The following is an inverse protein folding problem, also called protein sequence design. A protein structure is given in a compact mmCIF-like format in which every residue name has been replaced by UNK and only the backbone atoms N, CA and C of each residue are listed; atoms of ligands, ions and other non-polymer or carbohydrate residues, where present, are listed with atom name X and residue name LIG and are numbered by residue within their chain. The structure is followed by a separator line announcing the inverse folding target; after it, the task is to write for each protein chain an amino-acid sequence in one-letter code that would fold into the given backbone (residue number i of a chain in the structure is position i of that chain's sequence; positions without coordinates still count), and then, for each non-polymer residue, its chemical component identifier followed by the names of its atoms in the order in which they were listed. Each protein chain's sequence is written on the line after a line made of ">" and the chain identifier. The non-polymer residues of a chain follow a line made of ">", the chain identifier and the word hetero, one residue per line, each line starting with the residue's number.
data_IF_432233826879
#
_entry.id   IF_432233826879
#
_cell.length_a   1.000
_cell.length_b   1.000
_cell.length_c   1.000
_cell.angle_alpha   90.00
_cell.angle_beta   90.00
_cell.angle_gamma   90.00
#
_symmetry.space_group_name_H-M   'P 1'
#
loop_
_entity.id
_entity.type
_entity.pdbx_description
1 polymer ?
#
# COMPACT_ATOMS: atom_id res chain seq x y z
N UNK A 1 22.35 -26.66 6.95
CA UNK A 1 22.59 -25.28 6.41
C UNK A 1 22.38 -24.36 7.85
N UNK A 2 23.24 -23.26 8.07
CA UNK A 2 22.93 -22.55 9.45
C UNK A 2 21.48 -21.37 8.83
N UNK A 3 21.97 -21.33 7.81
CA UNK A 3 21.06 -19.80 7.20
C UNK A 3 19.34 -20.56 7.38
N UNK A 4 19.53 -22.00 7.04
CA UNK A 4 18.15 -22.18 7.25
C UNK A 4 17.67 -22.40 8.55
N UNK A 5 18.05 -23.11 9.20
CA UNK A 5 18.07 -23.01 10.79
C UNK A 5 17.81 -21.81 11.17
N UNK A 6 18.04 -20.80 10.78
CA UNK A 6 17.97 -19.56 11.42
C UNK A 6 17.00 -18.85 11.18
N UNK A 7 16.35 -18.93 9.85
CA UNK A 7 14.70 -18.72 9.61
C UNK A 7 14.20 -19.28 9.51
N UNK A 8 14.34 -20.63 9.69
CA UNK A 8 13.35 -21.22 10.31
C UNK A 8 12.80 -20.88 12.15
N UNK A 9 14.09 -20.53 12.81
CA UNK A 9 13.79 -19.38 14.21
C UNK A 9 13.05 -18.56 14.18
N UNK A 10 12.62 -17.88 13.01
CA UNK A 10 12.12 -16.53 13.01
C UNK A 10 10.74 -16.46 11.79
N UNK A 11 10.25 -18.02 12.36
CA UNK A 11 9.01 -18.64 11.81
C UNK A 11 8.83 -18.16 10.46
N UNK A 12 9.86 -17.59 9.34
CA UNK A 12 9.43 -17.34 7.96
C UNK A 12 9.66 -18.74 7.17
N UNK A 13 8.78 -19.15 6.21
CA UNK A 13 8.56 -20.44 5.81
C UNK A 13 8.91 -20.07 4.51
N UNK A 14 10.16 -20.96 3.97
CA UNK A 14 10.77 -20.89 2.63
C UNK A 14 10.30 -22.08 2.00
N UNK A 15 9.58 -22.23 0.62
CA UNK A 15 8.95 -22.62 -0.03
C UNK A 15 10.38 -22.99 -1.41
N UNK A 16 10.10 -24.19 -2.22
CA UNK A 16 10.56 -24.73 -2.99
C UNK A 16 9.64 -24.16 -4.33
N UNK A 17 10.00 -24.19 -5.63
CA UNK A 17 9.73 -24.11 -6.99
C UNK A 17 8.88 -25.17 -6.59
N UNK A 18 8.63 -26.42 -6.71
CA UNK A 18 8.33 -27.32 -6.73
C UNK A 18 6.47 -27.56 -5.38
N UNK A 19 7.17 -27.00 -4.36
CA UNK A 19 6.27 -26.90 -3.08
C UNK A 19 5.12 -25.80 -3.37
N UNK A 20 5.19 -24.45 -4.11
CA UNK A 20 5.03 -23.59 -4.61
C UNK A 20 3.93 -24.05 -5.52
N UNK A 21 4.07 -24.81 -6.20
CA UNK A 21 3.66 -25.73 -7.94
C UNK A 21 2.57 -26.47 -6.87
N UNK A 22 2.67 -27.11 -6.21
CA UNK A 22 2.35 -28.00 -5.37
C UNK A 22 0.71 -27.16 -4.80
N UNK A 23 1.16 -26.43 -4.28
CA UNK A 23 0.12 -25.67 -3.12
C UNK A 23 -0.91 -24.66 -4.83
N UNK A 24 -0.14 -24.13 -5.29
CA UNK A 24 -0.95 -23.72 -7.04
C UNK A 24 -1.53 -24.32 -7.44
N UNK A 25 -1.20 -25.57 -7.46
CA UNK A 25 -1.88 -26.64 -8.38
C UNK A 25 -1.39 -26.21 -9.94
N UNK A 26 -0.10 -26.08 -10.26
CA UNK A 26 0.71 -25.85 -11.38
C UNK A 26 1.74 -26.52 -11.59
N UNK A 27 2.37 -26.95 -12.75
CA UNK A 27 3.48 -27.38 -13.01
C UNK A 27 4.60 -26.21 -12.48
N UNK A 28 5.99 -27.07 -12.13
CA UNK A 28 6.91 -26.32 -11.80
C UNK A 28 7.37 -25.08 -12.89
N UNK A 29 7.53 -25.49 -14.22
CA UNK A 29 7.72 -24.86 -14.91
C UNK A 29 6.81 -23.11 -15.13
N UNK A 30 5.76 -23.53 -14.80
CA UNK A 30 4.72 -22.23 -14.38
C UNK A 30 5.14 -21.72 -13.54
N UNK A 31 5.90 -22.25 -12.53
CA UNK A 31 6.07 -21.05 -11.29
C UNK A 31 7.27 -20.76 -11.67
N UNK A 32 8.56 -21.23 -12.52
CA UNK A 32 9.75 -20.41 -12.93
C UNK A 32 9.16 -19.43 -13.73
N UNK A 33 8.03 -19.50 -14.68
CA UNK A 33 7.93 -18.36 -15.79
C UNK A 33 7.07 -17.43 -14.74
N UNK A 34 6.52 -17.40 -13.96
CA UNK A 34 5.79 -16.30 -13.11
C UNK A 34 6.77 -15.56 -12.20
N UNK A 35 7.82 -16.27 -11.83
CA UNK A 35 9.09 -15.71 -11.26
C UNK A 35 9.73 -14.75 -12.34
N UNK A 36 10.11 -15.71 -13.93
CA UNK A 36 10.31 -14.55 -14.65
C UNK A 36 9.72 -13.56 -15.34
N UNK A 37 8.37 -13.26 -15.58
CA UNK A 37 7.31 -12.29 -15.28
C UNK A 37 7.10 -11.60 -14.14
N UNK A 38 7.72 -11.56 -13.24
CA UNK A 38 8.02 -10.97 -11.80
C UNK A 38 6.65 -10.93 -11.13
N UNK A 39 5.76 -11.91 -11.44
CA UNK A 39 4.39 -12.30 -10.90
C UNK A 39 4.48 -12.82 -9.40
N UNK A 40 5.43 -13.82 -9.25
CA UNK A 40 6.03 -14.29 -8.28
C UNK A 40 7.29 -13.41 -7.10
N UNK A 41 7.60 -13.45 -6.60
CA UNK A 41 8.95 -13.03 -5.73
C UNK A 41 9.49 -14.05 -5.40
N UNK A 42 10.86 -14.38 -5.80
CA UNK A 42 11.68 -15.22 -4.95
C UNK A 42 13.26 -14.75 -4.82
N UNK A 43 13.76 -15.74 -4.00
CA UNK A 43 15.28 -15.24 -3.46
C UNK A 43 15.91 -16.13 -3.87
N UNK A 44 17.54 -16.35 -4.38
CA UNK A 44 17.83 -17.07 -4.47
C UNK A 44 18.55 -17.66 -3.33
N UNK A 45 18.84 -18.89 -2.37
CA UNK A 45 19.50 -19.41 -1.33
C UNK A 45 20.59 -20.52 -1.85
N UNK A 46 21.61 -20.04 -1.98
CA UNK A 46 23.03 -20.75 -2.38
C UNK A 46 22.58 -20.83 -3.87
N UNK A 47 22.34 -22.60 -4.29
CA UNK A 47 22.31 -22.82 -5.60
C UNK A 47 20.84 -23.05 -5.89
N UNK A 48 19.24 -22.82 -5.32
CA UNK A 48 18.14 -22.59 -4.93
C UNK A 48 17.66 -21.93 -5.03
N UNK A 49 16.44 -21.32 -5.84
CA UNK A 49 15.25 -20.77 -5.41
C UNK A 49 14.22 -20.84 -4.29
N UNK A 50 14.06 -19.70 -3.60
CA UNK A 50 13.06 -19.83 -2.53
C UNK A 50 11.78 -18.67 -3.11
N UNK A 51 11.07 -19.15 -2.50
CA UNK A 51 9.51 -18.41 -2.22
C UNK A 51 9.43 -18.22 -0.56
N UNK A 52 9.04 -17.02 -0.53
CA UNK A 52 8.39 -17.18 0.67
C UNK A 52 7.04 -17.49 0.96
N UNK A 53 6.46 -17.87 1.79
CA UNK A 53 5.38 -18.28 2.03
C UNK A 53 4.26 -16.85 2.02
N UNK A 54 4.45 -15.72 2.60
CA UNK A 54 3.83 -14.62 2.63
C UNK A 54 3.65 -14.35 1.13
N UNK A 55 5.04 -14.26 -0.11
CA UNK A 55 4.97 -13.88 -1.28
C UNK A 55 4.00 -15.10 -1.95
N UNK A 56 3.69 -16.02 -1.78
CA UNK A 56 2.70 -17.12 -2.40
C UNK A 56 1.58 -16.80 -1.79
N UNK A 57 1.16 -16.44 -0.67
CA UNK A 57 0.04 -16.11 0.03
C UNK A 57 -0.76 -14.73 -0.90
N UNK A 58 0.27 -13.84 -1.03
CA UNK A 58 -0.01 -12.74 -1.48
C UNK A 58 -0.23 -12.49 -3.01
N UNK A 59 0.38 -13.53 -4.07
CA UNK A 59 0.09 -13.94 -5.26
C UNK A 59 -1.53 -14.73 -5.42
N UNK A 60 -1.79 -15.65 -4.39
CA UNK A 60 -3.05 -16.55 -4.33
C UNK A 60 -4.24 -15.51 -4.37
N UNK A 61 -4.03 -14.45 -3.25
CA UNK A 61 -5.54 -13.45 -2.65
C UNK A 61 -4.99 -12.27 -4.45
N UNK A 62 -4.30 -12.39 -4.50
CA UNK A 62 -4.10 -10.60 -5.63
C UNK A 62 -3.96 -10.69 -6.98
N UNK A 63 -3.32 -12.29 -7.44
CA UNK A 63 -2.63 -12.64 -8.98
C UNK A 63 -3.46 -12.55 -9.86
N UNK A 64 -4.71 -13.11 -9.02
CA UNK A 64 -5.97 -13.43 -10.60
C UNK A 64 -6.67 -12.11 -10.83
N UNK A 65 -5.92 -11.34 -10.16
CA UNK A 65 -6.84 -9.96 -10.41
C UNK A 65 -6.11 -9.68 -11.93
N UNK A 66 -4.59 -9.78 -11.79
CA UNK A 66 -3.37 -9.03 -13.17
C UNK A 66 -3.72 -9.84 -14.17
N UNK A 67 -4.01 -11.19 -14.29
CA UNK A 67 -3.81 -12.28 -15.11
C UNK A 67 -4.86 -12.23 -16.30
N UNK A 68 -5.57 -11.39 -16.17
CA UNK A 68 -7.14 -11.66 -17.51
C UNK A 68 -6.76 -10.36 -17.84
N UNK A 69 -6.04 -9.19 -18.25
CA UNK A 69 -5.64 -7.93 -19.06
C UNK A 69 -4.38 -8.93 -20.30
N UNK A 70 -3.55 -9.42 -19.54
CA UNK A 70 -2.46 -10.12 -20.59
C UNK A 70 -2.76 -10.71 -22.12
N UNK A 71 -3.81 -11.81 -21.39
CA UNK A 71 -4.10 -13.24 -22.14
C UNK A 71 -5.25 -12.48 -23.50
N UNK A 72 -5.39 -11.38 -23.77
CA UNK A 72 -6.18 -10.75 -25.09
C UNK A 72 -5.27 -10.16 -26.31
N UNK A 73 -3.86 -9.54 -26.00
CA UNK A 73 -3.16 -9.37 -26.75
C UNK A 73 -1.99 -10.44 -27.78
N UNK A 74 -1.95 -11.77 -27.35
CA UNK A 74 -1.45 -12.80 -27.77
C UNK A 74 -2.04 -13.82 -28.32
N UNK A 75 -2.83 -13.65 -29.17
CA UNK A 75 -3.93 -14.75 -30.45
C UNK A 75 -3.67 -14.08 -31.65
N UNK A 76 -2.87 -13.99 -31.86
CA UNK A 76 -2.09 -14.02 -33.91
C UNK A 76 -0.94 -13.59 -33.75
N UNK A 77 -0.50 -15.41 -33.82
CA UNK A 77 1.13 -15.30 -34.18
C UNK A 77 1.57 -16.77 -34.27
N UNK A 78 1.38 -18.00 -35.12
CA UNK A 78 2.10 -19.05 -35.34
C UNK A 78 3.01 -19.37 -34.72
N UNK A 79 2.96 -20.35 -33.81
CA UNK A 79 3.90 -21.55 -33.97
C UNK A 79 5.30 -21.83 -34.26
N UNK A 80 6.52 -22.05 -33.87
CA UNK A 80 7.36 -22.76 -33.78
C UNK A 80 7.97 -23.50 -32.72
N UNK A 81 8.16 -24.42 -32.55
CA UNK A 81 9.30 -25.27 -31.03
C UNK A 81 10.33 -24.92 -31.63
N UNK A 82 10.62 -24.44 -30.79
CA UNK A 82 12.58 -24.90 -30.52
C UNK A 82 12.87 -24.71 -29.27
N UNK A 83 13.74 -26.26 -28.93
CA UNK A 83 14.28 -26.75 -27.81
C UNK A 83 15.20 -25.47 -27.69
N UNK A 84 15.14 -24.83 -26.68
CA UNK A 84 16.29 -23.97 -26.08
C UNK A 84 17.10 -24.54 -24.98
N UNK A 85 18.41 -24.59 -24.93
CA UNK A 85 19.67 -25.31 -24.45
C UNK A 85 19.64 -24.99 -23.37
N UNK A 86 19.32 -26.13 -22.24
CA UNK A 86 19.57 -25.64 -21.14
C UNK A 86 20.68 -24.90 -20.66
N UNK A 87 22.11 -25.28 -21.25
CA UNK A 87 23.54 -24.92 -21.12
C UNK A 87 23.52 -23.11 -21.11
N UNK A 88 22.49 -22.46 -22.23
CA UNK A 88 22.80 -20.89 -22.15
C UNK A 88 21.82 -19.93 -21.26
N UNK A 89 21.28 -20.72 -20.49
CA UNK A 89 20.26 -20.25 -19.36
C UNK A 89 21.27 -20.12 -18.52
N UNK A 90 21.56 -20.92 -18.25
CA UNK A 90 23.01 -20.90 -17.24
C UNK A 90 23.95 -20.21 -17.09
N UNK A 91 24.81 -19.63 -18.64
CA UNK A 91 25.65 -18.98 -18.71
C UNK A 91 25.02 -17.33 -18.42
N UNK A 92 23.63 -16.99 -19.26
CA UNK A 92 23.43 -15.57 -18.93
C UNK A 92 22.79 -15.16 -17.09
N UNK A 93 22.96 -16.52 -16.31
CA UNK A 93 22.37 -15.82 -14.92
C UNK A 93 23.63 -15.61 -14.20
N UNK A 94 25.06 -16.61 -14.86
CA UNK A 94 26.27 -16.44 -14.17
C UNK A 94 26.81 -14.68 -14.50
N UNK A 95 26.45 -13.75 -15.31
CA UNK A 95 26.48 -12.54 -15.74
C UNK A 95 25.98 -11.62 -14.62
N UNK A 96 25.80 -11.62 -13.28
CA UNK A 96 25.59 -10.62 -12.30
C UNK A 96 26.94 -10.58 -11.61
N UNK A 97 27.42 -8.97 -11.49
CA UNK A 97 28.54 -8.88 -10.56
C UNK A 97 28.25 -9.09 -9.26
N UNK A 98 29.17 -9.88 -8.49
CA UNK A 98 29.06 -9.83 -6.87
C UNK A 98 29.28 -8.48 -6.50
N UNK A 99 28.61 -7.64 -6.17
CA UNK A 99 28.58 -6.45 -5.56
C UNK A 99 29.48 -6.86 -3.48
N UNK A 100 30.45 -6.65 -3.73
CA UNK A 100 30.49 -6.73 -2.18
C UNK A 100 30.45 -5.89 -1.34
N UNK A 101 29.82 -5.85 -0.34
CA UNK A 101 29.55 -4.66 0.70
C UNK A 101 30.77 -3.69 1.37
N UNK A 102 31.22 -2.78 0.41
CA UNK A 102 31.68 -1.88 1.72
C UNK A 102 30.88 -0.71 2.47
N UNK A 103 31.12 -0.69 3.74
CA UNK A 103 30.28 0.19 4.17
C UNK A 103 30.64 1.75 3.99
N UNK A 104 30.69 2.38 3.35
CA UNK A 104 31.33 3.51 3.43
C UNK A 104 31.07 4.00 1.53
N UNK A 105 29.63 3.54 0.32
CA UNK A 105 29.72 3.90 -0.81
C UNK A 105 28.01 3.66 -0.84
N UNK A 106 27.03 4.77 -1.48
CA UNK A 106 26.37 4.99 -2.25
C UNK A 106 26.41 4.18 -3.26
N UNK A 107 25.76 2.97 -3.46
CA UNK A 107 25.72 2.25 -5.05
C UNK A 107 24.57 3.27 -5.87
N UNK A 108 25.88 4.15 -6.73
CA UNK A 108 25.35 4.44 -8.03
C UNK A 108 24.54 3.70 -9.17
N UNK A 109 24.57 2.27 -8.61
CA UNK A 109 24.19 1.38 -9.98
C UNK A 109 22.66 1.28 -9.71
N UNK A 110 22.49 1.12 -8.64
CA UNK A 110 20.65 1.35 -8.44
C UNK A 110 19.85 2.32 -8.91
N UNK A 111 20.74 3.31 -9.27
CA UNK A 111 19.80 4.79 -9.92
C UNK A 111 19.71 4.45 -11.34
N UNK A 112 20.42 4.17 -11.94
CA UNK A 112 20.16 3.72 -13.37
C UNK A 112 19.20 3.10 -13.93
N UNK A 113 18.88 2.20 -13.33
CA UNK A 113 17.33 1.64 -13.44
C UNK A 113 15.80 2.00 -13.03
N UNK A 114 16.07 2.72 -11.90
CA UNK A 114 14.95 3.91 -11.42
C UNK A 114 14.43 5.17 -12.36
N UNK A 115 15.47 5.33 -12.87
CA UNK A 115 15.16 6.72 -14.01
C UNK A 115 14.21 6.56 -14.72
N UNK A 116 12.91 6.21 -14.75
CA UNK A 116 11.82 6.11 -15.81
C UNK A 116 11.13 5.53 -15.27
N UNK A 117 10.94 5.61 -13.70
CA UNK A 117 9.60 5.05 -13.29
C UNK A 117 9.39 5.78 -12.15
N UNK A 118 8.07 5.89 -12.24
CA UNK A 118 6.83 6.84 -11.16
C UNK A 118 6.15 5.69 -10.14
N UNK A 119 6.45 5.37 -8.49
CA UNK A 119 5.90 4.68 -7.61
C UNK A 119 5.00 5.60 -6.79
N UNK A 120 3.94 5.86 -7.07
CA UNK A 120 2.83 6.32 -5.89
C UNK A 120 2.04 5.77 -5.27
N UNK A 121 2.65 5.94 -3.94
CA UNK A 121 2.23 5.23 -2.71
C UNK A 121 1.34 5.44 -1.78
N UNK A 122 0.34 4.58 -1.15
CA UNK A 122 -1.10 4.63 -0.64
C UNK A 122 -1.94 3.75 -1.13
N UNK A 123 -2.90 3.36 0.08
CA UNK A 123 -3.72 2.42 -0.19
C UNK A 123 -5.32 2.75 -0.78
N UNK A 124 -5.64 3.64 -1.43
CA UNK A 124 -6.90 4.61 -2.11
C UNK A 124 -6.99 3.91 -3.27
N UNK A 125 -7.96 3.35 -3.75
CA UNK A 125 -8.15 3.32 -5.26
C UNK A 125 -8.02 4.25 -6.08
N UNK A 126 -8.98 5.54 -6.03
CA UNK A 126 -8.57 6.94 -6.73
C UNK A 126 -7.22 7.18 -7.27
N UNK A 127 -5.65 6.40 -6.42
CA UNK A 127 -4.45 6.13 -7.06
C UNK A 127 -4.49 5.03 -7.99
N UNK A 128 -5.26 4.13 -8.55
CA UNK A 128 -5.39 3.19 -9.01
C UNK A 128 -5.53 3.94 -10.76
N UNK A 129 -6.83 4.81 -10.40
CA UNK A 129 -7.50 5.40 -11.38
C UNK A 129 -6.24 6.81 -12.07
N UNK A 130 -5.71 7.39 -11.11
CA UNK A 130 -4.42 8.24 -11.39
C UNK A 130 -3.17 7.34 -11.71
N UNK A 131 -3.14 6.61 -11.53
CA UNK A 131 -1.80 5.32 -12.31
C UNK A 131 -2.21 5.52 -13.85
N UNK A 132 -3.62 5.03 -13.46
CA UNK A 132 -3.82 4.22 -15.21
C UNK A 132 -3.80 5.46 -16.05
N UNK A 133 -4.59 6.33 -15.75
CA UNK A 133 -4.35 7.55 -16.80
C UNK A 133 -3.37 8.12 -16.88
N UNK A 134 -2.14 8.01 -15.98
CA UNK A 134 -1.15 8.86 -16.19
C UNK A 134 -0.40 7.68 -17.04
N UNK A 135 -0.33 6.47 -17.05
CA UNK A 135 0.40 5.63 -18.04
C UNK A 135 -0.47 5.43 -19.09
N UNK A 136 -1.29 5.95 -19.60
CA UNK A 136 -1.65 6.36 -20.72
C UNK A 136 -1.09 7.58 -21.75
N UNK A 137 -0.61 8.29 -20.63
CA UNK A 137 -0.19 9.79 -21.16
C UNK A 137 1.22 9.81 -21.23
N UNK A 138 1.90 9.48 -20.13
CA UNK A 138 3.74 9.20 -20.61
C UNK A 138 4.12 8.11 -21.06
N UNK A 139 5.15 8.09 -21.49
CA UNK A 139 5.96 6.79 -22.07
C UNK A 139 6.58 6.34 -20.69
N UNK A 140 6.60 6.63 -19.44
CA UNK A 140 7.25 5.95 -18.46
C UNK A 140 6.28 5.24 -17.83
N UNK A 141 6.51 4.27 -17.05
CA UNK A 141 6.10 3.20 -16.23
C UNK A 141 5.72 3.97 -14.83
N UNK A 142 4.57 4.05 -14.69
CA UNK A 142 3.85 3.60 -13.03
C UNK A 142 3.63 2.96 -12.66
N UNK A 143 3.97 2.84 -11.19
CA UNK A 143 3.98 1.74 -10.32
C UNK A 143 2.92 1.99 -8.93
N UNK A 144 1.96 1.03 -8.65
CA UNK A 144 1.66 1.22 -7.14
C UNK A 144 2.15 0.76 -6.28
N UNK A 145 2.44 1.11 -4.67
CA UNK A 145 2.49 0.36 -3.72
C UNK A 145 1.69 0.51 -2.85
N UNK A 146 1.34 -0.13 -1.78
CA UNK A 146 -0.19 -0.40 -0.87
C UNK A 146 -0.07 0.01 0.22
N UNK A 147 1.10 0.77 0.74
CA UNK A 147 1.45 1.05 2.48
C UNK A 147 0.92 2.10 2.98
N UNK A 148 0.66 1.77 4.16
CA UNK A 148 -0.22 2.71 4.79
C UNK A 148 0.49 3.86 5.17
N UNK A 149 -0.13 5.20 5.24
CA UNK A 149 0.25 6.20 5.34
C UNK A 149 1.44 7.08 5.83
N UNK A 150 2.07 6.37 7.29
CA UNK A 150 3.31 6.63 8.00
C UNK A 150 4.19 6.20 7.09
N UNK A 151 3.62 5.05 6.70
CA UNK A 151 4.99 3.88 5.66
C UNK A 151 4.99 4.36 4.62
N UNK A 152 4.40 4.89 3.74
CA UNK A 152 4.12 5.69 2.73
C UNK A 152 5.46 7.00 2.79
N UNK A 153 4.93 7.98 4.17
CA UNK A 153 6.43 9.01 4.18
C UNK A 153 7.55 7.92 4.69
N UNK A 154 7.27 7.22 4.94
CA UNK A 154 9.14 6.61 5.57
C UNK A 154 9.13 6.46 4.22
N UNK A 155 8.85 5.41 3.58
CA UNK A 155 9.32 4.59 2.05
C UNK A 155 9.93 6.36 1.14
N UNK A 156 9.20 7.12 0.91
CA UNK A 156 9.33 8.60 0.33
C UNK A 156 11.14 8.51 1.02
N UNK A 157 10.92 8.65 2.36
CA UNK A 157 12.12 9.39 2.77
C UNK A 157 13.44 8.24 3.09
N UNK A 158 13.21 7.11 2.26
CA UNK A 158 14.76 6.02 2.39
C UNK A 158 14.10 6.10 0.48
N UNK A 159 13.80 7.29 -0.29
CA UNK A 159 13.78 7.16 -1.56
C UNK A 159 13.21 5.94 -1.89
N UNK A 160 12.24 4.63 -1.63
CA UNK A 160 11.78 3.64 -2.71
C UNK A 160 10.43 3.98 -3.35
N UNK A 161 9.90 5.35 -2.72
CA UNK A 161 8.55 5.92 -3.70
C UNK A 161 8.87 7.35 -4.11
N UNK A 162 8.24 7.86 -5.36
CA UNK A 162 8.34 9.06 -5.76
C UNK A 162 7.42 10.10 -5.22
N UNK A 163 5.89 9.31 -4.78
CA UNK A 163 5.00 10.17 -4.56
C UNK A 163 4.58 9.39 -3.56
N UNK A 164 3.96 9.50 -2.13
CA UNK A 164 3.43 9.46 -1.16
C UNK A 164 2.07 10.26 -0.96
N UNK A 165 1.21 9.11 -0.36
CA UNK A 165 -0.13 9.95 0.33
C UNK A 165 -0.02 9.35 1.59
N UNK A 166 -0.66 10.32 2.52
CA UNK A 166 -0.78 10.36 3.63
C UNK A 166 -2.75 10.93 3.95
N UNK A 167 -3.25 10.35 4.97
CA UNK A 167 -4.16 10.78 6.07
C UNK A 167 -3.74 11.00 7.61
N UNK A 168 -2.66 11.49 7.90
CA UNK A 168 -2.30 10.84 9.28
C UNK A 168 -2.63 12.66 10.21
N UNK A 169 -3.81 12.01 11.57
CA UNK A 169 -4.74 13.49 11.99
C UNK A 169 -3.58 13.40 13.13
N UNK A 170 -2.67 14.80 13.21
CA UNK A 170 -2.56 14.96 14.42
C UNK A 170 -3.21 15.84 15.76
N UNK A 171 -3.12 14.99 16.91
CA UNK A 171 -4.14 15.58 17.49
C UNK A 171 -3.82 16.90 18.43
N UNK A 172 -2.97 17.07 18.86
CA UNK A 172 -2.46 18.50 19.19
C UNK A 172 -2.00 19.94 17.79
N UNK A 173 -2.61 19.75 17.08
CA UNK A 173 -2.75 20.87 16.07
C UNK A 173 -4.15 20.74 15.86
N UNK A 174 -4.61 19.50 15.75
CA UNK A 174 -6.52 19.51 15.04
C UNK A 174 -6.37 19.14 13.61
N UNK A 175 -4.72 19.13 13.19
CA UNK A 175 -4.89 19.17 11.32
C UNK A 175 -4.28 17.88 10.53
N UNK A 176 -4.22 17.47 9.59
CA UNK A 176 -3.59 16.44 9.17
C UNK A 176 -2.27 17.23 8.15
N UNK A 177 -1.77 15.80 8.64
CA UNK A 177 -0.52 15.62 7.98
C UNK A 177 0.95 17.04 7.96
N UNK A 178 0.42 17.39 7.49
CA UNK A 178 2.02 18.78 7.40
C UNK A 178 2.55 18.54 8.83
N UNK A 179 2.41 18.56 9.86
CA UNK A 179 3.08 17.79 11.34
C UNK A 179 3.67 17.04 11.15
N UNK A 180 3.48 15.59 10.45
CA UNK A 180 4.40 14.06 10.14
C UNK A 180 4.81 14.82 9.17
N UNK A 181 4.70 15.12 7.91
CA UNK A 181 5.37 15.54 7.04
C UNK A 181 6.83 15.99 7.04
N UNK A 182 6.54 17.09 7.88
CA UNK A 182 7.68 18.05 8.16
C UNK A 182 8.90 17.33 9.30
N UNK A 183 7.87 16.37 10.29
CA UNK A 183 8.75 15.24 10.80
C UNK A 183 9.90 14.65 10.16
N UNK A 184 8.83 13.90 9.71
CA UNK A 184 9.43 12.60 8.64
C UNK A 184 10.07 12.78 7.59
N UNK A 185 10.33 14.02 7.07
CA UNK A 185 11.02 14.51 5.63
C UNK A 185 11.64 15.40 6.04
N UNK A 186 12.90 15.39 7.05
CA UNK A 186 13.64 16.34 7.29
C UNK A 186 14.85 16.60 6.51
N UNK A 187 14.94 18.06 6.28
CA UNK A 187 15.45 18.23 5.22
C UNK A 187 15.11 18.16 3.44
N UNK A 188 13.97 17.80 3.07
CA UNK A 188 13.36 17.52 2.10
C UNK A 188 12.31 18.34 1.60
N UNK A 189 12.64 19.38 0.26
CA UNK A 189 12.10 20.61 0.04
C UNK A 189 10.79 19.56 -0.53
N UNK A 190 9.36 20.10 -0.24
CA UNK A 190 8.12 19.18 -0.51
C UNK A 190 7.27 20.27 -1.29
N UNK A 191 6.44 20.09 -1.93
CA UNK A 191 4.87 20.13 -2.34
C UNK A 191 3.61 19.22 -1.82
N UNK A 192 2.59 19.59 -0.87
CA UNK A 192 1.78 18.86 -0.81
C UNK A 192 0.51 19.33 -1.53
N UNK A 193 -0.41 18.40 -2.17
CA UNK A 193 -1.14 18.15 -2.90
C UNK A 193 -2.50 18.22 -2.00
N UNK A 194 -3.68 18.55 -2.05
CA UNK A 194 -4.99 18.14 -1.15
C UNK A 194 -5.54 17.32 -3.03
N UNK A 195 -5.71 16.10 -2.45
CA UNK A 195 -6.69 15.21 -3.21
C UNK A 195 -8.02 15.25 -2.62
N UNK A 196 -8.51 14.71 -1.69
CA UNK A 196 -9.87 14.59 -1.17
C UNK A 196 -9.84 14.45 -0.06
N UNK A 197 -11.48 14.93 0.58
CA UNK A 197 -11.93 14.29 1.75
C UNK A 197 -12.58 13.59 1.95
N UNK A 198 -12.43 12.23 2.92
CA UNK A 198 -13.59 11.18 3.56
C UNK A 198 -13.98 11.41 5.01
N UNK A 199 -15.06 10.74 5.23
CA UNK A 199 -15.42 10.55 6.19
C UNK A 199 -15.06 9.12 7.41
N UNK A 200 -14.50 9.72 8.01
CA UNK A 200 -14.04 8.66 9.57
C UNK A 200 -14.76 8.23 10.18
N UNK A 201 -15.53 7.28 10.51
CA UNK A 201 -16.07 6.87 11.88
C UNK A 201 -15.75 5.22 12.40
N UNK A 202 -16.69 4.94 13.18
CA UNK A 202 -16.59 3.43 13.39
C UNK A 202 -17.75 2.82 12.94
N UNK A 203 -17.14 1.68 12.65
CA UNK A 203 -18.10 0.49 12.30
C UNK A 203 -18.36 -0.17 13.24
N UNK A 204 -19.57 -0.59 13.47
CA UNK A 204 -20.18 -1.24 14.54
C UNK A 204 -21.29 -2.33 14.12
N UNK A 205 -21.33 -3.38 14.79
CA UNK A 205 -22.55 -4.26 14.26
C UNK A 205 -23.81 -3.46 13.96
N UNK A 206 -24.95 -4.17 13.45
CA UNK A 206 -26.23 -3.28 12.60
C UNK A 206 -26.71 -3.10 14.24
N UNK A 207 -27.37 -1.90 14.00
CA UNK A 207 -28.22 -1.06 15.31
C UNK A 207 -27.28 -1.32 16.68
N UNK A 208 -26.36 -0.90 16.41
CA UNK A 208 -25.23 -0.49 17.48
C UNK A 208 -25.47 -1.59 19.08
N UNK A 209 -25.63 -2.55 18.66
CA UNK A 209 -25.86 -3.32 20.07
C UNK A 209 -25.05 -2.84 21.66
N UNK A 210 -24.25 -2.51 21.31
CA UNK A 210 -23.33 -1.92 22.61
C UNK A 210 -23.31 -0.89 22.80
N UNK A 211 -23.68 0.10 21.93
CA UNK A 211 -23.80 1.77 22.30
C UNK A 211 -23.20 2.40 22.32
N UNK A 212 -22.16 2.00 21.54
CA UNK A 212 -20.63 2.88 21.12
C UNK A 212 -20.66 3.96 20.48
N UNK A 213 -20.21 5.03 20.85
CA UNK A 213 -20.58 6.59 20.90
C UNK A 213 -19.39 7.41 20.70
N UNK A 214 -18.21 6.93 21.12
CA UNK A 214 -16.73 7.71 21.24
C UNK A 214 -15.91 6.66 21.81
N UNK A 215 -14.65 7.12 21.61
CA UNK A 215 -13.20 6.83 22.00
C UNK A 215 -12.75 6.58 23.54
N UNK A 216 -14.00 7.01 24.14
CA UNK A 216 -14.38 6.86 25.95
C UNK A 216 -14.65 5.67 25.89
N UNK A 217 -15.81 4.96 25.06
CA UNK A 217 -16.10 3.75 25.40
C UNK A 217 -15.72 2.60 25.03
N UNK A 218 -14.29 2.55 24.48
CA UNK A 218 -13.06 1.53 24.32
C UNK A 218 -12.66 1.01 25.07
N UNK A 219 -12.85 1.68 26.63
CA UNK A 219 -12.07 1.33 27.68
C UNK A 219 -13.48 0.57 28.84
N UNK A 220 -14.32 0.08 28.01
CA UNK A 220 -15.26 -0.92 28.63
C UNK A 220 -15.19 -2.19 28.22
N UNK A 221 -14.94 -3.39 29.61
CA UNK A 221 -14.25 -4.61 29.44
C UNK A 221 -15.47 -5.77 28.52
N UNK A 222 -16.97 -4.86 28.42
CA UNK A 222 -17.45 -5.77 26.85
C UNK A 222 -17.43 -5.15 25.65
N UNK A 223 -16.35 -4.65 25.42
CA UNK A 223 -15.91 -3.98 24.13
C UNK A 223 -14.90 -4.75 23.61
N UNK A 224 -14.59 -4.71 22.53
CA UNK A 224 -13.43 -5.35 21.97
C UNK A 224 -13.32 -4.56 20.61
N UNK A 225 -12.24 -4.11 20.41
CA UNK A 225 -11.94 -3.42 19.11
C UNK A 225 -11.09 -4.12 18.10
N UNK A 226 -10.81 -4.36 16.56
CA UNK A 226 -10.16 -4.66 15.86
C UNK A 226 -9.26 -3.49 15.55
N UNK A 227 -8.47 -3.59 15.01
CA UNK A 227 -7.25 -2.20 15.28
C UNK A 227 -6.75 -2.57 13.83
N UNK A 228 -5.96 -1.58 12.83
CA UNK A 228 -5.32 -1.32 11.47
C UNK A 228 -3.84 -1.75 12.32
N UNK A 229 -3.00 -2.42 10.94
CA UNK A 229 -1.59 -2.96 10.75
C UNK A 229 -1.20 -1.18 11.00
N UNK A 230 -0.08 -1.10 12.34
CA UNK A 230 0.87 -0.31 12.49
C UNK A 230 1.64 0.67 11.13
N UNK A 231 1.39 1.96 11.18
CA UNK A 231 1.47 2.72 10.12
C UNK A 231 0.73 3.00 9.68
N UNK A 232 -0.82 2.45 9.43
CA UNK A 232 -1.93 3.20 8.58
C UNK A 232 -2.27 4.29 9.13
N UNK A 233 -3.13 4.87 8.26
CA UNK A 233 -3.39 6.46 9.04
C UNK A 233 -4.94 6.18 9.80
N UNK A 234 -5.24 5.48 10.06
CA UNK A 234 -6.75 4.94 10.62
C UNK A 234 -5.92 4.51 12.35
N UNK A 235 -4.59 3.61 12.09
CA UNK A 235 -4.05 3.06 13.55
C UNK A 235 -3.77 4.53 14.37
N UNK A 236 -2.51 5.52 13.39
CA UNK A 236 -1.97 6.87 13.88
C UNK A 236 -3.83 7.85 14.56
N UNK A 237 -5.04 7.87 13.93
CA UNK A 237 -6.21 8.31 14.32
C UNK A 237 -6.68 7.63 15.44
N UNK A 238 -6.39 6.03 15.82
CA UNK A 238 -6.88 5.59 16.96
C UNK A 238 -5.84 5.88 18.05
N UNK A 239 -5.04 5.61 17.76
CA UNK A 239 -3.57 6.19 18.68
C UNK A 239 -4.02 7.78 19.36
N UNK A 240 -3.93 8.19 18.61
CA UNK A 240 -4.04 9.86 18.74
C UNK A 240 -5.12 10.32 19.54
N UNK A 241 -6.22 9.29 19.34
CA UNK A 241 -7.83 9.76 20.51
C UNK A 241 -7.67 8.67 21.20
N UNK A 242 -6.89 7.60 21.82
CA UNK A 242 -6.42 7.26 22.94
C UNK A 242 -5.73 7.78 23.83
N UNK A 243 -5.04 8.58 23.40
CA UNK A 243 -4.32 9.65 23.77
C UNK A 243 -4.76 10.92 24.22
N UNK A 244 -5.44 11.72 23.80
CA UNK A 244 -6.24 12.64 24.09
C UNK A 244 -7.15 11.86 25.09
N UNK A 245 -7.57 11.20 25.18
CA UNK A 245 -8.87 10.62 25.98
C UNK A 245 -8.15 10.30 27.10
N UNK A 246 -6.99 9.99 27.51
CA UNK A 246 -5.97 9.48 28.01
C UNK A 246 -6.21 8.26 29.12
N UNK A 247 -6.65 7.29 27.80
CA UNK A 247 -6.83 5.92 27.23
C UNK A 247 -5.17 5.24 27.23
N UNK A 248 -4.47 4.33 28.19
CA UNK A 248 -3.78 3.35 28.07
C UNK A 248 -4.24 2.43 27.51
N UNK A 249 -3.42 2.36 26.01
CA UNK A 249 -3.58 1.09 25.20
C UNK A 249 -3.92 -0.29 25.44
N UNK A 250 -3.17 -0.64 27.01
CA UNK A 250 -3.53 -1.84 27.29
C UNK A 250 -4.77 -2.08 28.11
N UNK A 251 -5.64 -0.63 28.42
CA UNK A 251 -7.01 -1.36 28.60
C UNK A 251 -8.37 -1.26 27.55
N UNK A 252 -7.65 -1.18 26.60
CA UNK A 252 -8.20 -1.31 25.56
C UNK A 252 -8.15 -2.97 24.84
N UNK A 253 -9.11 -3.72 24.87
CA UNK A 253 -9.45 -5.20 24.50
C UNK A 253 -9.60 -5.09 23.11
N UNK A 254 -8.38 -6.23 22.67
CA UNK A 254 -8.36 -6.75 21.10
C UNK A 254 -7.60 -5.44 20.34
N UNK A 255 -7.05 -4.34 21.31
CA UNK A 255 -5.66 -3.25 20.62
C UNK A 255 -4.92 -3.67 19.81
N UNK A 256 -4.34 -5.24 19.74
CA UNK A 256 -3.25 -5.93 18.92
C UNK A 256 -3.94 -6.87 18.34
N UNK A 257 -4.84 -7.08 18.36
CA UNK A 257 -5.80 -7.77 17.09
C UNK A 257 -6.16 -7.08 15.72
N UNK A 258 -5.01 -7.30 14.60
CA UNK A 258 -4.90 -6.44 13.77
C UNK A 258 -5.35 -7.01 12.16
N UNK A 259 -6.13 -6.04 11.24
CA UNK A 259 -6.40 -6.07 9.73
C UNK A 259 -5.68 -5.26 8.91
N UNK A 260 -5.50 -6.01 8.07
CA UNK A 260 -4.52 -4.65 7.05
C UNK A 260 -5.43 -3.95 5.82
N UNK A 261 -6.22 -4.03 5.92
CA UNK A 261 -7.46 -3.35 5.17
C UNK A 261 -8.71 -2.56 5.81
N UNK A 262 -9.89 -1.79 5.22
CA UNK A 262 -10.71 -1.45 5.57
C UNK A 262 -11.79 -2.19 5.57
N UNK A 263 -11.74 -2.91 4.69
CA UNK A 263 -13.20 -4.06 4.30
C UNK A 263 -12.81 -5.49 5.00
N UNK A 264 -11.53 -5.45 5.56
CA UNK A 264 -10.58 -6.58 6.60
C UNK A 264 -11.63 -6.37 7.88
N UNK A 265 -11.13 -4.83 8.56
CA UNK A 265 -11.97 -4.92 9.08
C UNK A 265 -13.58 -4.36 9.74
N UNK A 266 -14.42 -3.97 8.72
CA UNK A 266 -15.33 -3.83 8.21
C UNK A 266 -15.81 -5.65 8.58
N UNK A 267 -15.80 -6.50 7.50
CA UNK A 267 -16.00 -7.50 8.05
C UNK A 267 -15.91 -8.09 9.35
N UNK A 268 -14.72 -7.97 10.28
CA UNK A 268 -14.73 -8.50 11.13
C UNK A 268 -15.58 -8.17 11.79
N UNK A 269 -16.13 -7.07 12.17
CA UNK A 269 -17.30 -6.20 13.11
C UNK A 269 -18.33 -7.30 12.55
N UNK A 270 -18.74 -7.24 11.11
CA UNK A 270 -19.97 -7.86 10.10
C UNK A 270 -19.95 -8.94 11.18
N UNK A 271 -18.77 -10.01 11.45
CA UNK A 271 -19.12 -11.45 11.72
C UNK A 271 -19.19 -11.39 13.26
N UNK A 272 -18.76 -10.42 14.56
CA UNK A 272 -18.84 -10.47 15.36
C UNK A 272 -17.57 -10.91 15.88
N UNK A 273 -16.68 -10.31 15.42
CA UNK A 273 -14.77 -11.20 15.84
C UNK A 273 -14.83 -9.94 16.75
N UNK A 274 -15.38 -8.63 16.45
CA UNK A 274 -14.71 -7.63 17.54
C UNK A 274 -16.03 -6.62 17.32
N UNK A 275 -16.41 -5.91 18.30
CA UNK A 275 -17.55 -5.49 18.73
C UNK A 275 -17.33 -3.62 17.82
N UNK A 276 -15.78 -3.29 17.35
CA UNK A 276 -15.85 -2.40 17.07
C UNK A 276 -14.66 -2.26 16.13
N UNK A 277 -14.34 -1.54 14.80
CA UNK A 277 -13.27 -0.87 14.17
C UNK A 277 -13.19 0.28 13.49
N UNK A 278 -12.50 0.89 13.46
CA UNK A 278 -12.54 2.65 12.66
C UNK A 278 -12.01 2.62 11.54
N UNK A 279 -12.77 3.15 10.45
CA UNK A 279 -12.64 3.26 9.17
C UNK A 279 -12.84 4.07 8.51
N UNK A 280 -13.15 4.17 7.01
CA UNK A 280 -13.71 5.21 6.44
C UNK A 280 -15.20 4.80 5.75
N UNK A 281 -16.49 5.60 5.74
CA UNK A 281 -17.77 5.94 5.18
C UNK A 281 -17.43 4.74 4.11
N UNK A 282 -16.98 4.70 3.70
CA UNK A 282 -17.03 4.14 1.75
C UNK A 282 -16.79 2.62 2.00
N UNK A 283 -15.93 2.06 2.63
CA UNK A 283 -15.84 1.06 3.20
C UNK A 283 -17.03 0.00 3.80
N UNK A 284 -17.84 0.68 4.78
CA UNK A 284 -18.66 0.07 5.54
C UNK A 284 -19.57 -0.19 4.39
N UNK A 285 -19.76 1.21 3.19
CA UNK A 285 -21.14 0.76 2.28
C UNK A 285 -20.98 -0.94 1.57
N UNK A 286 -19.62 -1.13 1.89
CA UNK A 286 -19.62 -2.86 1.31
C UNK A 286 -20.00 -3.98 2.39
N UNK A 287 -20.34 -3.71 3.28
CA UNK A 287 -20.72 -4.47 3.93
C UNK A 287 -22.07 -4.25 4.87
N UNK A 288 -23.15 -4.79 4.21
CA UNK A 288 -24.33 -4.70 4.74
C UNK A 288 -24.62 -4.66 5.72
N UNK A 289 -24.48 -5.56 6.71
CA UNK A 289 -24.45 -6.01 8.30
C UNK A 289 -23.47 -4.69 9.63
N UNK A 290 -23.15 -4.01 8.65
CA UNK A 290 -22.68 -2.81 10.00
C UNK A 290 -22.98 -1.75 9.55
N UNK A 291 -23.27 -1.19 11.11
CA UNK A 291 -23.32 0.38 10.89
C UNK A 291 -22.28 1.61 10.90
N UNK A 292 -22.50 2.24 10.43
CA UNK A 292 -21.04 3.95 10.52
C UNK A 292 -21.43 4.79 11.30
N UNK A 293 -20.61 4.95 12.39
CA UNK A 293 -20.95 6.53 13.23
C UNK A 293 -19.43 6.77 12.98
N UNK A 294 -20.31 8.51 12.24
CA UNK A 294 -19.25 9.16 12.09
C UNK A 294 -18.19 9.77 13.28
N UNK A 295 -16.90 10.08 13.11
CA UNK A 295 -16.49 10.55 13.58
C UNK A 295 -15.86 11.84 13.57
N UNK A 296 -14.85 12.26 12.04
CA UNK A 296 -14.69 13.09 11.41
C UNK A 296 -14.06 13.69 10.18
N UNK A 297 -14.02 14.21 9.47
CA UNK A 297 -13.75 14.18 7.81
C UNK A 297 -12.39 13.86 8.23
N UNK A 298 -11.46 13.21 7.34
CA UNK A 298 -9.93 13.26 6.65
C UNK A 298 -9.48 13.84 5.83
N UNK A 299 -8.35 14.52 5.70
CA UNK A 299 -7.81 15.09 4.50
C UNK A 299 -6.88 14.26 3.86
N UNK A 300 -6.96 13.58 2.99
CA UNK A 300 -6.19 12.59 2.30
C UNK A 300 -5.69 13.47 1.08
N UNK A 301 -3.91 13.61 1.52
CA UNK A 301 -3.03 14.63 0.41
C UNK A 301 -1.90 13.69 -0.24
N UNK A 302 -1.50 14.27 -1.04
CA UNK A 302 -0.45 13.57 -1.86
C UNK A 302 1.10 14.90 -1.49
N UNK A 303 2.31 13.95 -1.26
CA UNK A 303 3.38 14.49 -0.75
C UNK A 303 4.28 14.12 -1.99
N UNK A 304 5.10 15.02 -2.92
CA UNK A 304 5.91 15.25 -4.03
C UNK A 304 7.20 15.33 -3.47
N UNK A 305 8.22 15.68 -3.83
CA UNK A 305 9.88 15.93 -3.75
C UNK A 305 9.57 17.07 -4.56
N UNK A 306 10.06 18.72 -4.15
CA UNK A 306 10.24 19.98 -5.20
C UNK A 306 10.92 19.68 -6.71
N UNK A 307 12.10 18.87 -6.35
CA UNK A 307 12.70 18.59 -7.68
C UNK A 307 12.09 17.46 -8.70
N UNK A 308 11.06 16.44 -8.06
CA UNK A 308 10.36 15.61 -9.22
C UNK A 308 9.02 16.78 -9.48
N UNK A 309 8.25 17.26 -8.61
CA UNK A 309 7.17 17.86 -8.64
C UNK A 309 7.45 19.10 -10.16
N UNK A 310 8.58 19.70 -10.46
CA UNK A 310 8.97 20.34 -11.66
C UNK A 310 8.98 19.41 -12.99
N UNK A 311 9.40 18.20 -12.91
CA UNK A 311 9.57 17.27 -14.02
C UNK A 311 7.97 17.00 -14.85
N UNK A 312 8.40 16.84 -16.14
CA UNK A 312 7.16 16.99 -16.73
C UNK A 312 5.97 15.93 -16.68
N UNK A 313 6.43 14.30 -16.28
CA UNK A 313 5.35 13.56 -15.74
C UNK A 313 4.87 13.94 -14.75
N UNK A 314 5.28 14.85 -13.56
CA UNK A 314 4.70 14.93 -12.28
C UNK A 314 3.56 16.35 -12.77
N UNK A 315 3.91 17.05 -13.84
CA UNK A 315 3.55 17.91 -14.03
C UNK A 315 1.81 17.70 -15.02
N UNK A 316 2.10 16.28 -15.48
CA UNK A 316 0.95 15.85 -16.28
C UNK A 316 0.02 14.94 -15.00
N UNK A 317 0.50 14.09 -13.93
CA UNK A 317 0.01 13.39 -13.07
C UNK A 317 -0.79 15.12 -12.48
N UNK A 318 -0.12 16.55 -11.93
CA UNK A 318 -1.17 17.46 -11.66
C UNK A 318 -2.55 17.82 -12.25
N UNK A 319 -2.33 17.42 -13.76
CA UNK A 319 -3.29 18.19 -14.45
C UNK A 319 -4.26 17.15 -14.64
N UNK A 320 -3.92 15.73 -14.72
CA UNK A 320 -4.82 14.73 -14.52
C UNK A 320 -5.82 14.92 -13.36
N UNK A 321 -4.94 15.48 -12.37
CA UNK A 321 -5.93 15.52 -10.68
C UNK A 321 -6.98 16.75 -10.81
N UNK A 322 -6.40 18.20 -11.59
CA UNK A 322 -6.94 18.81 -12.04
C UNK A 322 -7.86 18.65 -13.07
N UNK A 323 -8.20 17.89 -13.41
CA UNK A 323 -9.15 17.56 -15.05
C UNK A 323 -10.53 17.39 -14.04
N UNK A 324 -11.44 18.32 -15.06
CA UNK A 324 -12.76 17.91 -14.39
C UNK A 324 -13.68 16.65 -14.82
N UNK A 325 -12.52 15.82 -15.15
CA UNK A 325 -12.87 14.53 -16.02
C UNK A 325 -12.44 13.44 -14.48
N UNK A 326 -11.16 13.66 -14.28
CA UNK A 326 -11.08 12.92 -13.19
C UNK A 326 -11.66 13.14 -11.84
N UNK A 327 -12.22 14.50 -11.56
CA UNK A 327 -12.48 14.88 -10.51
C UNK A 327 -14.56 14.62 -10.74
N UNK A 328 -14.79 14.39 -11.78
CA UNK A 328 -16.24 13.42 -11.68
C UNK A 328 -16.00 12.19 -11.61
N UNK A 329 -15.11 11.73 -12.17
CA UNK A 329 -14.70 9.95 -11.98
C UNK A 329 -14.64 9.83 -10.56
N UNK A 330 -13.70 10.24 -9.75
CA UNK A 330 -13.29 10.13 -8.41
C UNK A 330 -14.91 10.46 -7.65
N UNK A 331 -15.60 11.41 -7.73
CA UNK A 331 -16.37 12.09 -7.33
C UNK A 331 -17.84 10.86 -7.15
N UNK A 332 -17.84 10.11 -8.47
CA UNK A 332 -18.92 9.23 -8.82
C UNK A 332 -18.45 8.09 -8.03
N UNK A 333 -17.67 7.30 -7.96
CA UNK A 333 -17.35 6.17 -7.01
C UNK A 333 -17.98 6.40 -5.56
N UNK A 334 -18.21 7.40 -5.06
CA UNK A 334 -19.24 7.74 -3.98
C UNK A 334 -18.15 7.86 -2.65
N UNK A 335 -18.47 8.90 -1.60
CA UNK A 335 -17.41 8.55 -0.31
C UNK A 335 -16.59 9.50 -0.22
N UNK A 336 -16.26 10.21 -1.50
CA UNK A 336 -14.99 11.47 -1.23
C UNK A 336 -15.85 13.07 -1.56
N UNK A 337 -15.13 13.85 -1.24
CA UNK A 337 -15.48 15.12 -1.43
C UNK A 337 -14.01 15.67 -2.15
N UNK A 338 -14.49 16.05 -3.43
CA UNK A 338 -12.99 15.95 -4.23
C UNK A 338 -12.83 17.88 -4.21
N UNK A 339 -13.81 18.79 -3.71
CA UNK A 339 -13.70 19.92 -3.58
C UNK A 339 -12.07 20.24 -2.99
N UNK A 340 -11.71 21.18 -4.05
CA UNK A 340 -9.80 21.53 -3.92
C UNK A 340 -9.05 20.45 -4.26
N UNK A 341 -9.83 19.85 -5.11
CA UNK A 341 -8.83 18.47 -5.42
C UNK A 341 -7.65 19.51 -6.43
N UNK A 342 -5.90 18.83 -6.16
CA UNK A 342 -5.03 19.54 -6.67
C UNK A 342 -4.54 20.95 -6.56
N UNK A 343 -5.24 21.16 -5.01
CA UNK A 343 -5.15 23.03 -4.56
C UNK A 343 -3.44 22.06 -3.90
N UNK A 344 -2.44 22.70 -3.98
CA UNK A 344 -1.52 23.43 -3.29
C UNK A 344 -1.72 23.36 -1.64
N UNK A 345 -1.88 22.53 -0.65
CA UNK A 345 -1.71 23.21 0.70
C UNK A 345 -0.79 23.67 1.56
N UNK A 346 0.86 23.10 1.09
CA UNK A 346 2.15 23.21 1.45
C UNK A 346 3.12 23.01 0.42
N UNK A 347 4.17 24.38 0.64
CA UNK A 347 5.00 24.49 -0.76
C UNK A 347 6.44 24.86 0.11
N UNK A 348 7.65 24.14 -0.60
CA UNK A 348 8.68 25.14 -0.59
C UNK A 348 9.68 25.26 -1.86
N UNK A 349 8.28 25.54 -2.50
CA UNK A 349 8.63 26.35 -3.89
C UNK A 349 8.91 28.25 -3.61
N UNK A 350 8.60 28.88 -2.82
CA UNK A 350 8.64 29.78 -2.39
C UNK A 350 9.50 30.10 -1.25
N UNK A 351 10.55 30.33 -1.38
CA UNK A 351 11.58 31.02 0.02
C UNK A 351 11.86 32.62 -0.52
#
# INVERSE_FOLDING_TARGET
>A
NGVERMLDFMGEKLLTAKEAAEILKVRKNTVYDMIKRGDLKASKLGKQLRIRQEDLDFYIQYGSQYGSQASTMLNEGKTQTNDIDKDEFEKNILNIPNGSTDMAGRNKTTQKGMANQIIICGQDMVLDLLANRLNQCIGENVFRSYKGSYNALYAMYQGEVNVATAHLWHGKTNSYNIPYISSMLPGTDLVVLHLLKRKQGFYVQKGNPKNIQSFEDLKRSDITIVNREPGSGVRVLIDEKLRQAGIPTQEVNGYQDIVSSHLEAAAAVNRGDADVAVGSEKHSLSVPGIDFLFIQEESYDMVIRKEDFLKKPYQKMIEIIRSSEYQKEVAGLGGYNVENMGKIIYSDLIQ
#
